data_IF_292326117669
#
_entry.id   IF_292326117669
#
_cell.length_a   1.000
_cell.length_b   1.000
_cell.length_c   1.000
_cell.angle_alpha   90.00
_cell.angle_beta   90.00
_cell.angle_gamma   90.00
#
_symmetry.space_group_name_H-M   'P 1'
#
loop_
_entity.id
_entity.type
_entity.pdbx_description
1 polymer ?
#
# COMPACT_ATOMS: atom_id res chain seq x y z
N UNK A 1 27.20 11.69 -38.54
CA UNK A 1 27.18 12.68 -37.09
C UNK A 1 25.44 12.26 -36.20
N UNK A 2 24.23 12.32 -36.79
CA UNK A 2 23.36 12.00 -35.85
C UNK A 2 22.97 11.07 -35.83
N UNK A 3 23.53 9.38 -35.80
CA UNK A 3 23.58 8.07 -35.79
C UNK A 3 24.60 8.35 -34.15
N UNK A 4 25.15 8.56 -34.04
CA UNK A 4 26.62 8.47 -33.22
C UNK A 4 26.08 9.47 -31.72
N UNK A 5 25.45 10.63 -32.24
CA UNK A 5 24.67 11.51 -31.07
C UNK A 5 23.28 10.53 -30.78
N UNK A 6 22.99 10.08 -31.10
CA UNK A 6 21.74 8.65 -30.74
C UNK A 6 22.08 7.98 -30.22
N UNK A 7 23.74 7.40 -30.72
CA UNK A 7 23.87 6.30 -29.47
C UNK A 7 24.54 6.91 -28.42
N UNK A 8 25.16 7.89 -28.34
CA UNK A 8 26.08 8.37 -27.19
C UNK A 8 24.59 9.03 -26.18
N UNK A 9 23.08 9.38 -26.77
CA UNK A 9 22.45 9.80 -26.15
C UNK A 9 22.08 8.14 -25.07
N UNK A 10 21.86 7.19 -25.75
CA UNK A 10 21.21 6.34 -25.46
C UNK A 10 22.06 5.79 -24.50
N UNK A 11 23.26 5.62 -24.69
CA UNK A 11 24.18 5.33 -23.36
C UNK A 11 24.25 5.98 -22.18
N UNK A 12 23.99 7.21 -22.44
CA UNK A 12 23.91 8.02 -21.34
C UNK A 12 22.62 7.87 -20.13
N UNK A 13 21.50 7.53 -20.86
CA UNK A 13 20.29 6.58 -20.08
C UNK A 13 20.06 5.58 -19.66
N UNK A 14 21.50 4.70 -20.17
CA UNK A 14 21.45 3.17 -19.52
C UNK A 14 21.86 3.43 -18.38
N UNK A 15 22.96 4.43 -17.74
CA UNK A 15 23.48 4.80 -16.51
C UNK A 15 22.47 5.66 -15.60
N UNK A 16 21.74 6.25 -16.00
CA UNK A 16 20.84 7.05 -15.33
C UNK A 16 19.66 6.51 -14.08
N UNK A 17 19.46 4.92 -14.34
CA UNK A 17 19.04 3.54 -13.48
C UNK A 17 19.82 4.06 -12.14
N UNK A 18 19.62 5.01 -11.17
CA UNK A 18 19.82 5.04 -9.51
C UNK A 18 18.78 4.40 -8.75
N UNK A 19 19.30 2.76 -8.52
CA UNK A 19 17.94 2.44 -7.87
C UNK A 19 18.50 3.27 -6.69
N UNK A 20 17.39 3.86 -5.97
CA UNK A 20 17.60 4.09 -4.27
C UNK A 20 17.71 2.97 -3.29
N UNK A 21 19.04 2.96 -2.19
CA UNK A 21 19.17 1.68 -1.37
C UNK A 21 18.08 2.21 -0.26
N UNK A 22 17.75 1.54 0.27
CA UNK A 22 17.10 1.27 1.33
C UNK A 22 17.69 0.52 2.08
N UNK A 23 17.80 1.32 3.62
CA UNK A 23 18.44 0.35 4.68
C UNK A 23 17.75 0.37 6.25
N UNK A 24 17.74 -0.94 7.02
CA UNK A 24 17.15 -1.33 8.20
C UNK A 24 17.66 -0.02 9.36
N UNK A 25 15.95 0.32 9.89
CA UNK A 25 16.47 1.66 10.47
C UNK A 25 16.05 2.89 10.05
N UNK A 26 16.29 3.02 8.41
CA UNK A 26 15.65 4.45 7.78
C UNK A 26 14.57 4.38 6.88
N UNK A 27 14.09 3.04 5.72
CA UNK A 27 13.36 3.06 5.90
C UNK A 27 12.25 1.97 5.95
N UNK A 28 12.21 1.04 6.42
CA UNK A 28 12.01 0.05 7.11
C UNK A 28 12.56 -0.66 8.34
N UNK A 29 12.12 -0.78 9.21
CA UNK A 29 12.13 -2.30 10.11
C UNK A 29 12.29 -3.46 10.49
N UNK A 30 13.34 -4.36 10.60
CA UNK A 30 13.23 -5.73 10.52
C UNK A 30 12.20 -6.10 11.46
N UNK A 31 11.19 -7.03 11.53
CA UNK A 31 10.38 -7.19 12.91
C UNK A 31 11.24 -8.76 13.59
N UNK A 32 11.57 -8.73 14.58
CA UNK A 32 12.13 -9.35 15.24
C UNK A 32 11.58 -11.05 15.24
N UNK A 33 10.32 -11.16 15.44
CA UNK A 33 9.75 -12.50 15.53
C UNK A 33 9.09 -12.35 14.11
N UNK A 34 9.46 -12.85 12.83
CA UNK A 34 8.53 -13.08 11.68
C UNK A 34 7.61 -13.88 12.16
N UNK A 35 6.02 -13.54 11.45
CA UNK A 35 4.99 -14.50 11.46
C UNK A 35 5.24 -15.55 10.24
N UNK A 36 4.38 -16.55 9.96
CA UNK A 36 4.55 -17.23 9.02
C UNK A 36 2.81 -17.49 8.49
N UNK A 37 3.29 -17.76 7.48
CA UNK A 37 1.90 -17.77 6.48
C UNK A 37 1.09 -16.41 6.40
N UNK A 38 1.88 -15.42 6.64
CA UNK A 38 0.84 -13.78 6.56
C UNK A 38 0.90 -13.57 4.77
N UNK A 39 0.10 -12.75 4.67
CA UNK A 39 0.16 -11.89 2.89
C UNK A 39 1.49 -11.58 2.77
N UNK A 40 2.21 -11.83 1.90
CA UNK A 40 2.77 -11.06 1.13
C UNK A 40 3.27 -9.08 1.43
N UNK A 41 2.24 -8.52 1.26
CA UNK A 41 2.56 -7.21 1.22
C UNK A 41 0.86 -7.24 2.90
N UNK A 42 0.74 -6.52 3.25
CA UNK A 42 -0.10 -6.47 4.71
C UNK A 42 -0.28 -4.84 5.45
N UNK A 43 -1.44 -4.03 4.89
CA UNK A 43 -1.94 -2.86 5.02
C UNK A 43 -2.94 -2.42 6.59
N UNK A 44 -2.28 -2.43 7.76
CA UNK A 44 -3.52 -2.05 8.46
C UNK A 44 -3.74 -0.25 8.73
N UNK A 45 -5.03 -0.47 8.62
CA UNK A 45 -5.92 0.89 8.88
C UNK A 45 -7.15 0.74 9.65
N UNK A 46 -7.22 2.39 9.75
CA UNK A 46 -9.00 2.40 10.26
C UNK A 46 -9.33 3.41 9.35
N UNK A 47 -10.65 3.85 9.14
CA UNK A 47 -11.70 4.16 8.68
C UNK A 47 -11.49 5.61 9.57
N UNK A 48 -11.35 5.57 10.51
CA UNK A 48 -11.55 6.71 12.12
C UNK A 48 -10.09 7.45 11.82
N UNK A 49 -9.00 6.76 11.12
CA UNK A 49 -8.14 7.83 11.28
C UNK A 49 -7.46 8.31 10.00
N UNK A 50 -6.96 9.38 10.20
CA UNK A 50 -7.27 10.74 9.21
C UNK A 50 -5.86 10.52 8.04
N UNK A 51 -5.23 10.03 8.58
CA UNK A 51 -3.89 9.37 7.61
C UNK A 51 -3.91 8.50 6.74
N UNK A 52 -5.16 7.37 7.51
CA UNK A 52 -5.30 6.58 6.52
C UNK A 52 -6.22 6.85 5.11
N UNK A 53 -7.22 7.82 5.50
CA UNK A 53 -7.77 8.69 4.79
C UNK A 53 -6.72 9.14 3.41
N UNK A 54 -6.04 10.11 4.28
CA UNK A 54 -4.99 10.92 3.39
C UNK A 54 -4.07 9.69 2.25
N UNK A 55 -3.91 8.61 3.08
CA UNK A 55 -3.04 7.77 2.38
C UNK A 55 -3.80 6.43 1.09
N UNK A 56 -4.81 6.70 1.11
CA UNK A 56 -6.17 6.20 0.50
C UNK A 56 -5.95 7.06 -0.78
N UNK A 57 -7.42 8.00 -0.36
CA UNK A 57 -7.68 8.69 -1.24
C UNK A 57 -6.60 10.30 -1.52
N UNK A 58 -6.07 10.73 -0.85
CA UNK A 58 -5.61 11.63 -1.34
C UNK A 58 -4.16 11.72 -1.60
N UNK A 59 -3.23 10.65 -1.10
CA UNK A 59 -1.79 10.28 -1.85
C UNK A 59 -1.86 9.12 -2.92
N UNK A 60 -3.07 7.92 -2.53
CA UNK A 60 -3.44 6.90 -3.42
C UNK A 60 -2.03 5.92 -3.51
N UNK A 61 -1.15 5.81 -1.84
CA UNK A 61 -0.40 5.13 -1.91
C UNK A 61 -0.55 3.79 -2.02
N UNK A 62 -1.82 3.21 -1.41
CA UNK A 62 -2.28 2.08 -1.72
C UNK A 62 -2.15 1.34 -2.77
N UNK A 63 -2.76 2.49 -4.00
CA UNK A 63 -2.90 2.01 -5.34
C UNK A 63 -1.38 1.68 -5.59
N UNK A 64 -0.49 2.38 -5.48
CA UNK A 64 0.55 2.88 -6.10
C UNK A 64 1.41 1.33 -5.33
N UNK A 65 1.35 0.81 -4.09
CA UNK A 65 2.15 -0.63 -4.17
C UNK A 65 1.51 -1.07 -4.80
N UNK A 66 0.05 -1.50 -4.97
CA UNK A 66 -0.53 -2.62 -5.41
C UNK A 66 -0.28 -2.80 -7.01
N UNK A 67 0.33 -1.14 -7.83
CA UNK A 67 0.73 -1.25 -8.69
C UNK A 67 2.20 -1.80 -9.20
N UNK A 68 2.67 -1.41 -7.96
CA UNK A 68 4.58 -1.64 -7.81
C UNK A 68 4.94 -2.91 -7.76
N UNK A 69 4.05 -3.73 -6.92
CA UNK A 69 4.01 -5.11 -6.58
C UNK A 69 4.24 -6.31 -7.86
N UNK A 70 5.07 -7.21 -8.02
CA UNK A 70 5.08 -8.06 -9.06
C UNK A 70 3.93 -8.99 -9.23
N UNK A 71 3.47 -8.90 -10.67
CA UNK A 71 2.35 -9.46 -10.65
C UNK A 71 2.01 -11.14 -10.04
N UNK A 72 0.63 -11.11 -9.25
CA UNK A 72 0.05 -12.14 -8.47
C UNK A 72 0.65 -11.77 -6.97
N UNK A 73 1.64 -10.96 -6.53
CA UNK A 73 1.55 -10.29 -5.24
C UNK A 73 -0.05 -10.01 -4.16
N UNK A 74 0.07 -10.85 -2.96
CA UNK A 74 -1.15 -10.39 -2.68
C UNK A 74 -1.15 -9.11 -1.86
N UNK A 75 -1.60 -8.42 -1.76
CA UNK A 75 -1.59 -7.00 -0.94
C UNK A 75 -3.26 -7.02 -0.14
N UNK A 76 -2.99 -6.69 1.04
CA UNK A 76 -4.15 -7.64 2.18
C UNK A 76 -4.41 -5.86 3.00
N UNK A 77 -5.39 -5.47 3.25
CA UNK A 77 -5.70 -4.67 4.11
C UNK A 77 -6.13 -4.92 5.13
N UNK A 78 -5.97 -4.86 6.14
CA UNK A 78 -6.76 -5.16 7.71
C UNK A 78 -7.14 -4.03 8.40
N UNK A 79 -8.06 -3.83 8.28
CA UNK A 79 -8.78 -2.56 9.45
C UNK A 79 -8.61 -3.32 10.93
N UNK A 80 -8.03 -1.73 11.98
CA UNK A 80 -7.68 -2.22 13.36
C UNK A 80 -9.23 -1.63 14.26
N UNK A 81 -9.04 -2.53 14.95
CA UNK A 81 -10.28 -2.39 16.24
C UNK A 81 -10.29 -0.86 16.89
N UNK A 82 -8.50 -0.58 17.30
CA UNK A 82 -8.31 0.38 18.44
C UNK A 82 -9.00 1.54 18.52
N UNK A 83 -9.26 1.69 16.72
CA UNK A 83 -9.62 3.07 17.01
C UNK A 83 -11.19 3.34 16.74
N UNK A 84 -11.86 4.38 17.04
CA UNK A 84 -13.50 4.77 17.05
C UNK A 84 -14.35 4.07 17.80
N UNK A 85 -13.25 3.66 19.15
CA UNK A 85 -14.23 2.72 20.26
C UNK A 85 -15.16 1.54 20.42
N UNK A 86 -16.19 1.90 20.40
CA UNK A 86 -16.82 0.45 19.95
C UNK A 86 -17.04 0.34 18.77
N UNK A 87 -17.06 1.58 17.87
CA UNK A 87 -17.45 1.17 16.11
C UNK A 87 -16.48 0.31 16.06
N UNK A 88 -14.96 0.97 16.29
CA UNK A 88 -13.84 0.24 16.26
C UNK A 88 -14.30 -1.14 15.66
N UNK A 89 -14.89 -2.19 16.92
CA UNK A 89 -15.27 -3.80 16.34
C UNK A 89 -15.96 -3.82 15.30
N UNK A 90 -17.21 -2.97 15.17
CA UNK A 90 -17.87 -3.25 13.96
C UNK A 90 -18.11 -2.61 12.80
N UNK A 91 -16.97 -1.65 12.93
CA UNK A 91 -16.18 -1.86 11.54
C UNK A 91 -15.24 -2.19 10.79
N UNK A 92 -14.76 -3.03 11.47
CA UNK A 92 -13.66 -3.98 11.60
C UNK A 92 -14.56 -5.64 11.29
N UNK A 93 -15.83 -5.38 11.43
CA UNK A 93 -16.59 -6.90 11.43
C UNK A 93 -17.48 -6.34 10.09
N UNK A 94 -17.56 -4.75 9.61
CA UNK A 94 -17.93 -4.62 8.18
C UNK A 94 -17.05 -4.69 7.42
N UNK A 95 -15.49 -4.54 7.40
CA UNK A 95 -14.61 -5.05 6.40
C UNK A 95 -14.35 -6.24 6.19
N UNK A 96 -14.95 -7.36 7.50
CA UNK A 96 -14.38 -8.60 6.87
C UNK A 96 -15.54 -9.10 6.18
N UNK A 97 -16.41 -8.51 6.39
CA UNK A 97 -17.71 -8.77 5.27
C UNK A 97 -17.14 -8.55 4.03
N UNK A 98 -16.87 -7.28 3.95
CA UNK A 98 -16.43 -6.76 2.67
C UNK A 98 -15.32 -7.65 1.65
N UNK A 99 -14.18 -7.84 2.58
CA UNK A 99 -13.59 -9.07 2.14
C UNK A 99 -14.07 -10.38 1.53
N UNK A 100 -14.68 -11.04 2.37
CA UNK A 100 -15.82 -12.29 1.95
C UNK A 100 -16.57 -11.78 1.02
N UNK A 101 -16.98 -10.24 0.48
CA UNK A 101 -17.71 -10.55 -0.45
C UNK A 101 -17.16 -10.01 -1.72
N UNK A 102 -16.06 -9.67 -2.02
CA UNK A 102 -15.52 -9.18 -2.74
C UNK A 102 -15.69 -7.61 -3.08
N UNK A 103 -16.61 -6.68 -2.27
CA UNK A 103 -16.40 -5.87 -2.28
C UNK A 103 -16.04 -4.59 -1.49
N UNK A 104 -14.59 -4.90 -1.38
CA UNK A 104 -13.69 -3.60 -0.92
C UNK A 104 -13.90 -2.25 -1.59
N UNK A 105 -13.04 -2.43 -2.81
CA UNK A 105 -12.96 -1.49 -3.79
C UNK A 105 -14.47 -0.21 -3.53
N UNK A 106 -16.02 -0.91 -3.55
CA UNK A 106 -16.93 0.11 -3.69
C UNK A 106 -17.18 0.18 -2.54
N UNK A 107 -16.45 0.36 -1.01
CA UNK A 107 -17.25 0.45 -0.12
C UNK A 107 -15.78 1.18 0.75
N UNK A 108 -14.83 1.51 0.37
CA UNK A 108 -13.98 1.87 1.01
C UNK A 108 -14.26 3.47 0.85
N UNK A 109 -14.26 4.09 -0.35
CA UNK A 109 -14.86 5.34 -0.37
C UNK A 109 -15.69 5.63 0.92
N UNK A 110 -16.83 5.56 0.49
CA UNK A 110 -17.86 5.54 1.26
C UNK A 110 -18.06 5.60 2.95
N UNK A 111 -17.42 4.76 3.31
CA UNK A 111 -16.86 3.94 4.93
C UNK A 111 -16.10 5.29 5.24
N UNK A 112 -15.40 5.85 4.29
CA UNK A 112 -13.95 7.23 5.36
C UNK A 112 -14.76 8.45 4.70
N UNK A 113 -15.86 8.47 3.79
CA UNK A 113 -16.47 9.47 3.82
C UNK A 113 -17.91 9.11 4.90
N UNK A 114 -17.86 8.33 5.65
CA UNK A 114 -19.36 8.41 6.21
C UNK A 114 -19.05 8.47 7.81
N UNK A 115 -17.59 8.05 8.12
CA UNK A 115 -16.66 8.34 9.36
C UNK A 115 -16.29 9.70 9.57
#
# INVERSE_FOLDING_TARGET
>A
MKKILFALVGAFLAFSASAAQFTDGQQYVTIQKPVTGEPQVVEFFSFFCPHCYEFEHVWHVSDAVKKAVPAGTKVTKYHVEFLGGEMGKVVTQAWAVAMALGVEDKVTAPLFEGI
#
